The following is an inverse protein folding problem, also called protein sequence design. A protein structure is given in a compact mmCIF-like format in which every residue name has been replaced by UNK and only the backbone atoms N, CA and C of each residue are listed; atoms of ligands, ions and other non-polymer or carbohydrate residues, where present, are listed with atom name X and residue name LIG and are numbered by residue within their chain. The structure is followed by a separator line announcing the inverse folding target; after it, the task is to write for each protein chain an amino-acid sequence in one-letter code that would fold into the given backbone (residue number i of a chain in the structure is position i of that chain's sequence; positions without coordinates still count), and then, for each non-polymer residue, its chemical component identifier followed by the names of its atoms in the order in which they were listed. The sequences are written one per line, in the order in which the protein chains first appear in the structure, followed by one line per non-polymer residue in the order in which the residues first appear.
data_IF_139438911291
#
_entry.id   IF_139438911291
#
_cell.length_a   1.000
_cell.length_b   1.000
_cell.length_c   1.000
_cell.angle_alpha   90.00
_cell.angle_beta   90.00
_cell.angle_gamma   90.00
#
_symmetry.space_group_name_H-M   'P 1'
#
loop_
_entity.id
_entity.type
_entity.pdbx_description
1 polymer ?
#
# COMPACT_ATOMS: atom_id res chain seq x y z
N UNK A 1 -8.22 -8.98 1.81
CA UNK A 1 -8.40 -7.75 1.42
C UNK A 1 -7.70 -7.91 0.40
N UNK A 2 -7.76 -7.21 -0.79
CA UNK A 2 -8.12 -7.40 -2.23
C UNK A 2 -7.45 -6.78 -2.75
N UNK A 3 -5.20 -6.57 -2.09
CA UNK A 3 -4.85 -6.00 -2.43
C UNK A 3 -4.21 -6.40 -3.88
N UNK A 4 -3.68 -4.97 -4.92
CA UNK A 4 -2.40 -4.98 -5.91
C UNK A 4 -1.49 -3.97 -5.61
N UNK A 5 -0.18 -4.17 -5.18
CA UNK A 5 0.48 -3.41 -4.14
C UNK A 5 1.29 -3.09 -5.60
N UNK A 6 1.57 -1.83 -5.46
CA UNK A 6 2.91 -1.11 -6.55
C UNK A 6 3.65 -0.56 -5.56
N UNK A 7 5.05 -1.27 -5.25
CA UNK A 7 6.08 -0.44 -4.56
C UNK A 7 6.63 0.91 -5.17
N UNK A 8 6.51 1.94 -4.21
CA UNK A 8 7.53 3.00 -4.65
C UNK A 8 8.19 4.04 -3.43
N UNK A 9 8.99 4.96 -3.73
CA UNK A 9 9.78 5.43 -2.77
C UNK A 9 8.85 6.26 -1.81
N UNK A 10 8.48 6.85 -1.00
CA UNK A 10 7.64 7.91 0.05
C UNK A 10 7.64 8.67 -0.82
N UNK A 11 8.89 9.27 -0.83
CA UNK A 11 9.04 10.83 -1.12
C UNK A 11 8.01 11.07 -2.67
N UNK A 12 8.07 9.96 -3.51
CA UNK A 12 7.59 10.33 -5.37
C UNK A 12 5.70 10.28 -4.83
N UNK A 13 5.07 9.81 -3.61
CA UNK A 13 3.79 9.91 -3.09
C UNK A 13 3.38 11.10 -2.68
N UNK A 14 2.68 11.99 -3.26
CA UNK A 14 1.77 13.16 -2.39
C UNK A 14 0.58 12.68 -2.14
N UNK A 15 -0.16 13.03 -0.92
CA UNK A 15 -1.57 12.58 -0.53
C UNK A 15 -2.26 14.28 -0.57
N UNK A 16 -3.17 14.28 -1.53
CA UNK A 16 -4.22 15.48 -0.85
C UNK A 16 -4.76 15.71 0.07
N UNK A 17 -5.25 14.77 1.11
CA UNK A 17 -6.09 14.43 2.09
C UNK A 17 -5.12 14.48 3.48
N UNK A 18 -5.22 14.65 4.65
CA UNK A 18 -4.36 14.85 5.67
C UNK A 18 -4.15 12.81 6.05
N UNK A 19 -3.02 12.16 5.85
CA UNK A 19 -2.70 10.78 6.35
C UNK A 19 -3.51 10.69 8.02
N UNK A 20 -3.89 11.51 8.42
CA UNK A 20 -4.63 11.81 9.58
C UNK A 20 -6.02 11.01 9.83
N UNK A 21 -6.47 10.94 8.52
CA UNK A 21 -8.05 10.46 8.54
C UNK A 21 -7.56 9.20 8.30
N UNK A 22 -6.90 8.45 8.16
CA UNK A 22 -7.43 6.77 8.19
C UNK A 22 -6.64 5.91 9.20
N UNK A 23 -7.68 4.98 9.54
CA UNK A 23 -6.79 3.81 10.64
C UNK A 23 -5.77 3.46 10.09
N UNK A 24 -5.13 2.92 11.25
CA UNK A 24 -3.59 2.22 10.73
C UNK A 24 -3.87 1.16 11.58
N UNK A 25 -3.48 0.10 10.56
CA UNK A 25 -3.46 -1.43 10.93
C UNK A 25 -1.73 -1.75 10.69
N UNK A 26 -1.22 -2.83 12.09
CA UNK A 26 0.11 -3.78 12.05
C UNK A 26 -0.11 -4.69 11.91
N UNK A 27 0.77 -5.67 11.24
CA UNK A 27 0.07 -7.23 12.15
C UNK A 27 1.52 -7.87 11.88
N UNK A 28 1.88 -9.36 12.29
CA UNK A 28 3.03 -10.04 12.12
C UNK A 28 4.41 -8.85 13.25
N UNK A 29 5.27 -8.89 11.90
CA UNK A 29 6.34 -8.00 12.76
C UNK A 29 6.15 -6.13 13.42
N UNK A 30 4.89 -6.09 12.60
CA UNK A 30 5.10 -4.53 11.98
C UNK A 30 5.56 -4.05 11.69
N UNK A 31 5.89 -4.57 10.68
CA UNK A 31 7.05 -3.68 9.84
C UNK A 31 6.15 -2.33 9.01
N UNK A 32 5.03 -2.95 8.06
CA UNK A 32 4.24 -1.72 7.45
C UNK A 32 3.25 -1.64 8.30
N UNK A 33 2.71 -0.67 8.03
CA UNK A 33 1.72 0.43 8.25
C UNK A 33 0.61 0.32 8.08
N UNK A 34 -0.38 -0.66 7.47
CA UNK A 34 -1.34 -0.27 6.34
C UNK A 34 -2.27 0.71 7.27
N UNK A 35 -3.00 1.60 5.88
CA UNK A 35 -4.02 2.63 6.00
C UNK A 35 -4.91 2.17 5.29
N UNK A 36 -6.37 2.50 5.94
CA UNK A 36 -7.75 2.31 5.68
C UNK A 36 -8.61 3.12 6.37
N UNK A 37 -9.42 3.89 5.44
CA UNK A 37 -11.03 4.43 6.12
C UNK A 37 -11.39 3.31 6.91
N UNK A 38 -11.38 4.08 8.05
CA UNK A 38 -12.89 3.16 8.96
C UNK A 38 -14.12 3.12 8.86
N UNK A 39 -14.49 3.85 7.98
CA UNK A 39 -15.88 3.99 7.53
C UNK A 39 -16.35 3.32 6.72
N UNK A 40 -15.42 3.09 5.60
CA UNK A 40 -15.69 2.19 4.15
C UNK A 40 -14.75 0.98 3.68
N UNK A 41 -13.71 0.94 5.07
CA UNK A 41 -12.81 0.00 4.79
C UNK A 41 -12.16 -0.03 3.39
N UNK A 42 -12.06 0.87 2.67
CA UNK A 42 -10.83 1.17 1.60
C UNK A 42 -9.52 1.20 2.15
N UNK A 43 -8.65 0.46 1.76
CA UNK A 43 -6.79 0.51 1.95
C UNK A 43 -6.31 1.11 0.66
N UNK A 44 -6.27 2.27 0.81
CA UNK A 44 -5.37 2.97 -0.63
C UNK A 44 -3.85 2.43 -0.27
N UNK A 45 -3.36 2.21 0.67
CA UNK A 45 -2.00 1.71 0.77
C UNK A 45 -1.42 1.89 1.77
N UNK A 46 -0.08 1.69 2.34
CA UNK A 46 0.52 0.95 3.50
C UNK A 46 2.12 1.60 3.17
N UNK A 47 2.71 1.96 4.33
CA UNK A 47 4.10 2.58 4.71
C UNK A 47 4.95 1.35 5.31
N UNK A 48 6.53 1.31 5.02
CA UNK A 48 7.20 0.15 5.16
C UNK A 48 8.52 0.87 4.69
N UNK A 49 9.57 0.12 4.60
CA UNK A 49 10.81 -0.07 4.39
C UNK A 49 11.38 -1.04 3.45
N UNK A 50 12.08 -0.50 2.61
CA UNK A 50 12.35 -1.95 1.08
C UNK A 50 13.37 -2.34 2.06
N UNK A 51 14.39 -3.82 1.36
CA UNK A 51 15.28 -4.29 1.70
C UNK A 51 16.49 -3.56 2.07
N UNK A 52 16.61 -2.01 1.18
CA UNK A 52 17.99 -1.41 1.87
C UNK A 52 17.48 -0.68 3.12
N UNK A 53 16.26 -0.73 3.75
CA UNK A 53 15.83 0.35 4.62
C UNK A 53 15.06 1.79 4.09
N UNK A 54 14.62 1.90 3.37
CA UNK A 54 14.54 3.12 2.38
C UNK A 54 13.11 3.18 2.86
N UNK A 55 12.29 4.36 2.82
CA UNK A 55 11.02 4.36 3.34
C UNK A 55 10.01 4.23 1.67
N UNK A 56 8.90 3.22 1.86
CA UNK A 56 8.33 2.77 0.47
C UNK A 56 7.35 2.88 0.97
N UNK A 57 6.07 3.24 0.37
CA UNK A 57 4.94 3.07 0.06
C UNK A 57 4.57 1.84 -1.07
N UNK A 58 3.53 1.03 -0.62
CA UNK A 58 2.72 0.22 -0.90
C UNK A 58 1.38 0.93 -1.31
N UNK A 59 1.61 1.54 -2.84
CA UNK A 59 0.03 1.87 -3.32
C UNK A 59 -0.83 0.84 -3.91
N UNK A 60 -2.01 0.45 -3.21
CA UNK A 60 -3.47 -0.56 -3.96
C UNK A 60 -3.63 0.21 -5.17
N UNK A 61 -2.98 -0.48 -6.24
CA UNK A 61 -3.48 0.29 -7.71
C UNK A 61 -4.70 0.11 -8.11
N UNK A 62 -5.83 -0.83 -6.92
CA UNK A 62 -7.29 -0.66 -7.59
C UNK A 62 -7.98 0.11 -6.92
N UNK A 63 -7.29 1.42 -5.64
CA UNK A 63 -7.51 2.44 -5.71
C UNK A 63 -7.39 3.43 -6.39
N UNK A 64 -6.64 3.37 -7.65
CA UNK A 64 -6.07 4.42 -8.66
C UNK A 64 -7.22 4.67 -9.87
N UNK A 65 -7.90 5.74 -10.28
CA UNK A 65 -8.25 5.83 -11.08
C UNK A 65 -7.67 6.50 -12.13
N UNK A 66 -8.38 5.77 -13.62
CA UNK A 66 -7.71 5.50 -14.98
C UNK A 66 -6.90 4.70 -15.12
N UNK A 67 -6.32 3.55 -14.14
CA UNK A 67 -5.53 2.34 -14.74
C UNK A 67 -6.00 1.76 -15.00
N UNK A 68 -5.82 0.59 -16.47
CA UNK A 68 -6.01 -0.63 -16.77
C UNK A 68 -5.69 -1.72 -16.52
N UNK A 69 -6.67 -2.04 -15.38
CA UNK A 69 -5.56 -3.65 -14.60
C UNK A 69 -5.11 -4.53 -15.37
N UNK A 70 -5.69 -4.85 -16.37
CA UNK A 70 -5.54 -5.68 -17.15
C UNK A 70 -4.54 -5.77 -17.86
N UNK A 71 -3.86 -4.23 -18.27
CA UNK A 71 -2.40 -4.31 -18.57
C UNK A 71 -0.94 -4.31 -17.79
N UNK A 72 -1.61 -4.59 -16.61
CA UNK A 72 -0.39 -4.59 -15.36
C UNK A 72 0.73 -5.69 -15.55
N UNK A 73 1.88 -5.89 -15.59
CA UNK A 73 2.66 -6.97 -15.24
C UNK A 73 2.28 -7.28 -13.60
N UNK A 74 2.09 -8.30 -13.53
CA UNK A 74 1.79 -8.88 -11.72
C UNK A 74 2.80 -9.78 -11.92
N UNK A 75 3.24 -9.65 -10.58
CA UNK A 75 3.85 -11.08 -10.34
C UNK A 75 3.21 -11.12 -8.95
N UNK A 76 2.98 -12.32 -8.77
CA UNK A 76 2.72 -12.82 -7.66
C UNK A 76 3.62 -13.16 -6.50
N UNK A 77 3.11 -12.91 -5.20
CA UNK A 77 4.43 -13.14 -4.17
C UNK A 77 3.37 -14.11 -3.22
N UNK A 78 4.04 -15.50 -2.53
CA UNK A 78 3.89 -16.15 -1.76
C UNK A 78 4.01 -15.78 -0.03
N UNK A 79 2.94 -14.64 0.26
CA UNK A 79 2.90 -13.88 1.99
C UNK A 79 2.85 -14.93 2.87
N UNK A 80 2.75 -16.66 2.79
CA UNK A 80 3.46 -17.17 3.47
C UNK A 80 5.03 -17.74 3.81
N UNK A 81 5.64 -17.63 2.61
CA UNK A 81 7.01 -18.08 2.67
C UNK A 81 7.57 -16.42 2.02
N UNK A 82 7.21 -15.99 2.30
CA UNK A 82 8.54 -14.16 1.64
C UNK A 82 9.26 -14.26 3.42
#
# INVERSE_FOLDING_TARGET
KGYLLWFVPREKVRFEAPEGDLATYTFNKHVIKHHFCDKCGCAPFGFGADPSGAATAAINVRCLNGIELSTLSVKQVDGRNF
#
